data_IF_128781263043
#
_entry.id   IF_128781263043
#
_cell.length_a   1.000
_cell.length_b   1.000
_cell.length_c   1.000
_cell.angle_alpha   90.00
_cell.angle_beta   90.00
_cell.angle_gamma   90.00
#
_symmetry.space_group_name_H-M   'P 1'
#
loop_
_entity.id
_entity.type
_entity.pdbx_description
1 polymer ?
#
# COMPACT_ATOMS: atom_id res chain seq x y z
N UNK A 1 39.91 54.08 39.29
CA UNK A 1 40.06 52.68 38.58
C UNK A 1 38.86 51.69 39.44
N UNK A 2 37.68 51.43 38.25
CA UNK A 2 36.51 50.87 38.31
C UNK A 2 35.63 50.76 37.32
N UNK A 3 36.10 49.93 36.66
CA UNK A 3 35.11 49.38 35.22
C UNK A 3 33.72 49.71 35.30
N UNK A 4 33.48 50.55 34.26
CA UNK A 4 32.37 50.93 33.53
C UNK A 4 31.10 49.40 32.91
N UNK A 5 30.43 49.38 33.09
CA UNK A 5 29.62 48.12 32.79
C UNK A 5 28.95 48.21 31.35
N UNK A 6 29.28 47.48 30.56
CA UNK A 6 29.10 47.76 28.98
C UNK A 6 27.46 47.43 29.24
N UNK A 7 27.02 48.91 28.65
CA UNK A 7 25.50 48.06 28.77
C UNK A 7 24.91 47.42 27.57
N UNK A 8 24.23 46.28 28.57
CA UNK A 8 23.65 45.65 27.74
C UNK A 8 22.46 46.16 26.94
N UNK A 9 22.58 46.37 25.97
CA UNK A 9 21.06 47.33 25.32
C UNK A 9 20.33 46.36 24.31
N UNK A 10 19.20 45.82 24.34
CA UNK A 10 18.31 45.48 23.72
C UNK A 10 18.84 44.87 22.24
N UNK A 11 18.33 43.54 22.50
CA UNK A 11 18.87 42.28 21.51
C UNK A 11 17.24 43.33 20.46
N UNK A 12 17.69 44.00 19.04
CA UNK A 12 16.85 44.23 18.08
C UNK A 12 15.59 43.12 17.65
N UNK A 13 14.74 44.05 17.35
CA UNK A 13 13.98 43.50 16.47
C UNK A 13 13.85 42.37 15.55
N UNK A 14 14.99 43.17 15.13
CA UNK A 14 15.70 42.06 13.74
C UNK A 14 16.17 41.07 14.32
N UNK A 15 16.89 41.49 15.08
CA UNK A 15 18.03 39.57 15.98
C UNK A 15 16.79 38.83 16.06
N UNK A 16 15.79 39.31 16.67
CA UNK A 16 14.65 38.19 17.00
C UNK A 16 13.86 37.62 16.10
N UNK A 17 13.68 38.23 14.55
CA UNK A 17 13.09 38.05 13.63
C UNK A 17 13.88 37.22 12.88
N UNK A 18 15.57 37.48 12.60
CA UNK A 18 16.37 36.73 12.51
C UNK A 18 16.31 35.66 12.71
N UNK A 19 16.33 35.37 14.32
CA UNK A 19 16.44 34.08 15.29
C UNK A 19 15.31 33.25 14.88
N UNK A 20 14.20 33.91 14.72
CA UNK A 20 12.51 32.91 14.65
C UNK A 20 12.60 32.46 13.53
N UNK A 21 13.40 33.32 12.27
CA UNK A 21 13.39 32.67 10.89
C UNK A 21 14.48 31.62 10.90
N UNK A 22 15.41 31.54 11.75
CA UNK A 22 16.35 30.82 11.72
C UNK A 22 16.36 29.31 11.44
N UNK A 23 15.00 29.19 12.93
CA UNK A 23 14.21 28.30 14.24
C UNK A 23 13.28 27.72 13.13
N UNK A 24 12.31 28.07 12.40
CA UNK A 24 11.23 27.82 11.54
C UNK A 24 12.48 27.23 10.30
N UNK A 25 13.48 27.98 9.80
CA UNK A 25 14.20 27.14 8.63
C UNK A 25 15.08 25.77 9.42
N UNK A 26 15.11 25.43 10.07
CA UNK A 26 15.80 24.39 11.07
C UNK A 26 14.18 23.71 11.03
N UNK A 27 13.01 23.73 11.63
CA UNK A 27 12.27 22.85 11.87
C UNK A 27 11.60 22.58 10.49
N UNK A 28 11.32 23.14 9.49
CA UNK A 28 11.14 22.60 8.50
C UNK A 28 12.12 21.73 7.55
N UNK A 29 13.79 22.19 7.84
CA UNK A 29 14.45 21.07 7.60
C UNK A 29 14.22 19.68 8.46
N UNK A 30 14.14 19.68 9.48
CA UNK A 30 14.34 18.35 10.35
C UNK A 30 13.00 17.70 9.96
N UNK A 31 11.66 18.15 9.67
CA UNK A 31 10.50 17.31 9.33
C UNK A 31 10.91 17.10 7.73
N UNK A 32 11.27 17.55 6.74
CA UNK A 32 11.67 17.31 5.34
C UNK A 32 12.70 16.14 5.80
N UNK A 33 13.62 16.01 6.94
CA UNK A 33 14.49 14.89 6.77
C UNK A 33 13.81 13.70 7.63
N UNK A 34 12.89 13.97 8.58
CA UNK A 34 11.56 12.93 9.28
C UNK A 34 10.84 12.26 8.26
N UNK A 35 10.30 13.19 7.35
CA UNK A 35 9.28 12.15 6.51
C UNK A 35 10.28 11.72 5.38
N UNK A 36 11.56 12.00 5.18
CA UNK A 36 12.39 11.52 4.03
C UNK A 36 12.84 10.25 4.44
N UNK A 37 13.08 9.91 5.98
CA UNK A 37 13.57 8.36 6.89
C UNK A 37 12.02 7.86 7.13
N UNK A 38 10.94 8.02 7.03
CA UNK A 38 9.43 7.89 6.95
C UNK A 38 9.08 7.01 5.58
N UNK A 39 9.49 7.87 4.72
CA UNK A 39 9.27 7.28 2.96
C UNK A 39 10.08 6.07 3.19
N UNK A 40 11.53 6.51 3.82
CA UNK A 40 12.43 5.46 3.09
C UNK A 40 12.16 3.72 4.04
N UNK A 41 11.66 4.08 5.29
CA UNK A 41 11.29 3.15 5.98
C UNK A 41 9.91 2.46 5.33
N UNK A 42 8.95 2.85 4.76
CA UNK A 42 7.72 2.50 4.52
C UNK A 42 8.15 1.96 2.91
N UNK A 43 8.67 2.15 2.35
CA UNK A 43 9.58 1.70 0.96
C UNK A 43 10.37 0.41 1.05
N UNK A 44 11.02 0.59 2.15
CA UNK A 44 12.07 -0.37 2.36
C UNK A 44 11.06 -2.09 3.25
N UNK A 45 9.91 -1.68 3.76
CA UNK A 45 9.20 -2.54 4.40
C UNK A 45 8.35 -2.68 3.14
N UNK A 46 7.51 -2.57 2.21
CA UNK A 46 6.78 -2.27 1.05
C UNK A 46 7.89 -3.19 0.03
N UNK A 47 8.93 -2.70 0.10
CA UNK A 47 9.52 -3.46 -1.20
C UNK A 47 9.87 -4.96 -0.19
N UNK A 48 10.64 -5.34 0.86
CA UNK A 48 10.31 -6.28 0.99
C UNK A 48 9.02 -7.33 1.17
N UNK A 49 7.91 -6.65 1.76
CA UNK A 49 6.67 -7.17 1.30
C UNK A 49 6.76 -7.98 -0.43
N UNK A 50 6.63 -7.07 -1.49
CA UNK A 50 6.43 -7.74 -2.56
C UNK A 50 7.54 -8.23 -2.91
N UNK A 51 8.95 -7.98 -2.65
CA UNK A 51 9.64 -9.15 -3.20
C UNK A 51 9.75 -10.44 -2.70
N UNK A 52 8.56 -10.66 -1.37
CA UNK A 52 8.63 -11.71 -0.96
C UNK A 52 7.19 -12.81 -1.27
N UNK A 53 6.39 -12.10 -1.54
CA UNK A 53 4.97 -12.23 -2.15
C UNK A 53 5.54 -12.29 -3.81
N UNK A 54 6.46 -11.73 -4.38
CA UNK A 54 6.41 -11.95 -5.67
C UNK A 54 7.28 -13.28 -5.62
N UNK A 55 8.63 -14.07 -5.46
CA UNK A 55 9.43 -14.67 -5.07
C UNK A 55 8.11 -16.30 -3.98
N UNK A 56 7.35 -15.64 -3.47
CA UNK A 56 6.54 -17.25 -3.08
C UNK A 56 5.61 -17.60 -4.14
N UNK A 57 4.68 -16.01 -5.24
CA UNK A 57 4.20 -16.59 -6.06
C UNK A 57 5.34 -17.42 -7.41
N UNK A 58 6.13 -17.12 -7.65
CA UNK A 58 7.05 -17.81 -8.86
C UNK A 58 7.19 -19.22 -8.23
N UNK A 59 8.03 -19.26 -6.74
CA UNK A 59 7.54 -20.37 -6.66
C UNK A 59 6.48 -21.12 -6.38
N UNK A 60 5.28 -20.72 -6.17
CA UNK A 60 4.22 -21.07 -6.05
C UNK A 60 3.73 -21.64 -7.73
N UNK A 61 3.34 -21.30 -8.34
CA UNK A 61 3.67 -21.76 -9.93
C UNK A 61 4.45 -22.53 -9.89
N UNK A 62 5.73 -22.46 -9.89
CA UNK A 62 6.85 -23.28 -10.15
C UNK A 62 6.02 -24.96 -9.61
N UNK A 63 5.71 -24.77 -8.17
CA UNK A 63 5.14 -25.97 -7.87
C UNK A 63 4.21 -26.51 -8.34
N UNK A 64 3.17 -25.41 -8.69
CA UNK A 64 1.90 -26.37 -9.42
C UNK A 64 2.46 -26.51 -10.92
N UNK A 65 3.16 -26.14 -11.53
CA UNK A 65 3.67 -26.52 -13.06
C UNK A 65 4.29 -27.75 -12.59
N UNK A 66 5.08 -28.13 -11.70
CA UNK A 66 5.89 -29.89 -11.22
C UNK A 66 4.69 -30.39 -10.66
N UNK A 67 3.37 -30.08 -10.11
CA UNK A 67 2.64 -30.94 -9.81
C UNK A 67 1.86 -31.36 -11.28
N UNK A 68 1.62 -30.36 -11.86
CA UNK A 68 0.89 -31.13 -13.50
C UNK A 68 1.85 -31.86 -14.30
N UNK A 69 2.89 -31.96 -13.78
CA UNK A 69 3.80 -32.64 -14.86
C UNK A 69 3.97 -34.08 -14.28
N UNK A 70 3.98 -33.60 -13.29
CA UNK A 70 4.12 -35.71 -12.11
C UNK A 70 2.89 -35.81 -12.52
N UNK A 71 1.48 -35.35 -12.68
CA UNK A 71 0.09 -35.75 -13.10
C UNK A 71 0.27 -36.49 -14.48
N UNK A 72 0.98 -35.60 -15.31
CA UNK A 72 1.12 -36.20 -16.51
C UNK A 72 2.00 -37.44 -16.55
N UNK A 73 2.95 -37.23 -16.20
CA UNK A 73 3.84 -38.57 -16.03
C UNK A 73 3.34 -39.60 -15.38
N UNK A 74 2.32 -39.51 -14.13
CA UNK A 74 1.99 -40.79 -13.78
C UNK A 74 0.78 -41.45 -14.63
N UNK A 75 0.03 -40.60 -15.31
CA UNK A 75 -1.02 -40.77 -16.12
C UNK A 75 -0.48 -41.52 -17.46
N UNK A 76 0.75 -40.96 -17.92
CA UNK A 76 1.58 -41.14 -19.18
C UNK A 76 2.02 -42.86 -18.93
N UNK A 77 1.88 -43.61 -17.35
CA UNK A 77 2.30 -44.69 -17.09
C UNK A 77 1.53 -45.88 -17.83
N UNK A 78 -0.04 -45.37 -18.43
CA UNK A 78 -0.81 -46.20 -19.06
C UNK A 78 -1.33 -45.83 -20.15
N UNK A 79 -1.07 -44.32 -20.83
CA UNK A 79 -1.59 -44.33 -22.22
C UNK A 79 -0.39 -43.41 -22.82
N UNK A 80 -0.62 -42.70 -23.98
CA UNK A 80 0.23 -42.09 -24.56
C UNK A 80 0.52 -40.50 -24.35
N UNK A 81 1.73 -39.84 -23.67
CA UNK A 81 1.93 -38.79 -23.27
C UNK A 81 0.64 -37.69 -23.71
N UNK A 82 0.89 -37.58 -25.21
CA UNK A 82 -0.19 -36.38 -25.75
C UNK A 82 -1.55 -36.96 -24.89
N UNK A 83 -1.93 -37.82 -24.84
CA UNK A 83 -3.63 -37.99 -24.23
C UNK A 83 -3.55 -37.59 -22.12
N UNK A 84 -2.44 -38.44 -21.89
CA UNK A 84 -2.29 -37.56 -20.49
C UNK A 84 -2.29 -36.47 -20.19
N UNK A 85 -1.77 -35.95 -21.37
CA UNK A 85 -1.62 -34.00 -21.12
C UNK A 85 -3.11 -33.41 -21.44
N UNK A 86 -3.62 -33.97 -22.32
CA UNK A 86 -4.99 -33.33 -22.84
C UNK A 86 -6.11 -33.94 -21.31
N UNK A 87 -5.70 -35.03 -20.69
CA UNK A 87 -6.79 -35.32 -20.15
C UNK A 87 -6.85 -34.96 -18.39
N UNK A 88 -5.33 -34.37 -17.91
CA UNK A 88 -4.68 -33.98 -16.71
C UNK A 88 -5.57 -32.42 -17.12
N UNK A 89 -4.84 -31.38 -18.48
CA UNK A 89 -5.27 -30.06 -19.00
C UNK A 89 -6.94 -29.92 -18.60
N UNK A 90 -8.25 -31.00 -18.96
CA UNK A 90 -9.24 -31.11 -18.94
C UNK A 90 -9.78 -31.41 -17.74
N UNK A 91 -9.09 -32.00 -16.67
CA UNK A 91 -9.72 -31.42 -15.50
C UNK A 91 -9.38 -30.72 -14.77
N UNK A 92 -8.04 -30.20 -14.89
CA UNK A 92 -8.12 -28.84 -14.44
C UNK A 92 -8.49 -27.65 -14.66
N UNK A 93 -9.02 -27.46 -16.69
CA UNK A 93 -10.02 -26.65 -16.60
C UNK A 93 -11.33 -26.55 -16.07
N UNK A 94 -11.68 -27.88 -16.07
CA UNK A 94 -13.14 -28.40 -15.40
C UNK A 94 -13.07 -27.91 -13.57
N UNK A 95 -11.62 -28.18 -12.85
CA UNK A 95 -11.45 -27.83 -11.32
C UNK A 95 -11.76 -26.04 -11.66
N UNK A 96 -10.83 -25.31 -12.64
CA UNK A 96 -10.69 -23.98 -12.46
C UNK A 96 -12.38 -23.25 -13.31
N UNK A 97 -13.16 -23.75 -14.27
CA UNK A 97 -14.11 -23.94 -14.07
C UNK A 97 -15.35 -23.35 -13.09
N UNK A 98 -15.22 -24.79 -12.33
CA UNK A 98 -16.20 -24.83 -11.07
C UNK A 98 -15.65 -23.89 -10.02
N UNK A 99 -14.30 -23.65 -9.58
CA UNK A 99 -14.18 -22.60 -9.05
C UNK A 99 -14.31 -21.19 -9.05
N UNK A 100 -14.32 -20.91 -10.20
CA UNK A 100 -14.56 -19.72 -11.11
C UNK A 100 -16.23 -19.49 -10.33
N UNK A 101 -17.04 -20.38 -11.16
CA UNK A 101 -18.39 -20.67 -10.14
C UNK A 101 -18.69 -20.55 -8.45
N UNK A 102 -17.98 -20.99 -8.14
CA UNK A 102 -18.23 -20.35 -6.38
C UNK A 102 -17.64 -19.58 -6.19
N UNK A 103 -16.40 -18.90 -6.73
CA UNK A 103 -16.36 -17.70 -6.36
C UNK A 103 -17.10 -16.16 -6.64
N UNK A 104 -18.13 -16.12 -7.95
CA UNK A 104 -18.93 -15.64 -8.04
C UNK A 104 -20.16 -15.72 -7.21
N UNK A 105 -19.89 -16.60 -6.22
CA UNK A 105 -21.46 -16.89 -4.90
C UNK A 105 -20.77 -16.28 -3.76
N UNK A 106 -19.53 -16.85 -3.59
CA UNK A 106 -19.05 -16.17 -2.29
C UNK A 106 -18.84 -14.41 -2.46
N UNK A 107 -18.41 -13.57 -3.37
CA UNK A 107 -18.35 -12.62 -3.91
C UNK A 107 -19.59 -11.93 -4.02
N UNK A 108 -20.86 -12.28 -4.34
CA UNK A 108 -22.44 -11.83 -3.86
C UNK A 108 -22.32 -11.68 -2.42
N UNK A 109 -21.95 -12.44 -1.19
CA UNK A 109 -22.13 -12.71 -0.03
C UNK A 109 -21.05 -11.89 0.70
N UNK A 110 -19.83 -11.06 -0.12
CA UNK A 110 -19.58 -10.79 0.80
C UNK A 110 -19.66 -9.40 0.53
N UNK A 111 -20.77 -8.56 1.67
CA UNK A 111 -20.76 -7.19 1.88
C UNK A 111 -19.52 -6.24 1.39
N UNK A 112 -19.89 -5.41 0.57
CA UNK A 112 -18.89 -4.48 0.45
C UNK A 112 -18.09 -3.82 1.37
N UNK A 113 -16.62 -4.29 1.35
CA UNK A 113 -15.73 -3.19 2.31
C UNK A 113 -15.67 -2.27 1.19
N UNK A 114 -16.77 -1.05 1.73
CA UNK A 114 -17.13 -0.20 1.12
C UNK A 114 -15.84 0.84 1.34
N UNK A 115 -15.70 0.88 -0.14
CA UNK A 115 -14.61 1.99 -0.47
C UNK A 115 -15.31 3.77 0.16
N UNK A 116 -14.94 3.66 1.47
CA UNK A 116 -15.79 5.01 2.14
C UNK A 116 -14.87 6.23 2.42
N UNK A 117 -14.31 6.36 1.51
CA UNK A 117 -13.45 7.13 1.19
C UNK A 117 -13.66 8.52 -0.11
N UNK A 118 -14.37 7.89 -0.82
CA UNK A 118 -15.12 8.66 -1.65
C UNK A 118 -16.23 9.51 -1.54
N UNK A 119 -17.58 8.66 -0.93
CA UNK A 119 -18.73 8.95 -0.70
C UNK A 119 -18.91 9.57 0.64
N UNK A 120 -18.41 9.16 1.78
CA UNK A 120 -17.98 10.35 2.72
C UNK A 120 -17.75 12.09 2.21
N UNK A 121 -16.33 11.91 1.96
CA UNK A 121 -15.88 13.48 1.20
C UNK A 121 -17.12 13.81 0.52
N UNK A 122 -18.15 13.64 -0.05
CA UNK A 122 -19.41 13.96 -1.10
C UNK A 122 -20.40 14.42 0.41
N UNK A 123 -20.21 13.29 1.00
CA UNK A 123 -21.47 13.44 2.00
C UNK A 123 -21.10 15.01 2.98
N UNK A 124 -19.76 15.10 3.32
CA UNK A 124 -19.27 16.24 3.70
C UNK A 124 -19.27 17.27 3.89
N UNK A 125 -18.90 17.42 1.70
CA UNK A 125 -18.66 18.75 1.22
C UNK A 125 -20.74 19.21 1.49
N UNK A 126 -21.92 18.62 1.04
CA UNK A 126 -22.91 18.90 1.03
C UNK A 126 -23.85 19.14 2.54
N UNK A 127 -22.59 18.78 3.71
CA UNK A 127 -23.18 19.07 4.69
C UNK A 127 -22.81 20.20 5.08
N UNK A 128 -21.60 20.95 4.36
CA UNK A 128 -20.89 22.09 5.08
C UNK A 128 -21.83 22.82 3.50
N UNK A 129 -22.18 22.90 2.67
CA UNK A 129 -23.04 23.57 1.62
C UNK A 129 -24.53 23.92 2.30
N UNK A 130 -25.37 22.64 2.70
CA UNK A 130 -26.36 23.03 3.37
C UNK A 130 -26.07 23.92 4.74
N UNK A 131 -24.96 24.06 5.56
CA UNK A 131 -25.14 24.84 6.60
C UNK A 131 -24.74 26.59 5.96
N UNK A 132 -24.25 26.41 4.90
CA UNK A 132 -24.37 27.43 4.29
C UNK A 132 -25.65 28.29 3.47
N UNK A 133 -26.48 27.27 3.32
CA UNK A 133 -28.17 27.97 3.09
C UNK A 133 -28.90 28.10 3.88
N UNK A 134 -29.03 28.25 4.90
CA UNK A 134 -29.71 28.54 6.60
C UNK A 134 -29.49 30.05 6.32
N UNK A 135 -30.27 31.04 5.49
CA UNK A 135 -30.49 32.27 5.95
C UNK A 135 -31.77 32.09 6.97
N UNK A 136 -31.49 32.58 8.51
CA UNK A 136 -32.27 32.45 9.30
C UNK A 136 -33.54 33.41 8.78
#
# INVERSE_FOLDING_TARGET
MGTEAKPTSDASLGELMSQLSSQLSRLVRDEMQLAQKEIERSAKHAGIGAGLFGAAGILALSGLASLIAAGIAAVALVVPVWAAALIVAGALFTAAGAATLLSKHEAEDVTPAAPLTVANVKKDVQKVKDARHDPR
#
